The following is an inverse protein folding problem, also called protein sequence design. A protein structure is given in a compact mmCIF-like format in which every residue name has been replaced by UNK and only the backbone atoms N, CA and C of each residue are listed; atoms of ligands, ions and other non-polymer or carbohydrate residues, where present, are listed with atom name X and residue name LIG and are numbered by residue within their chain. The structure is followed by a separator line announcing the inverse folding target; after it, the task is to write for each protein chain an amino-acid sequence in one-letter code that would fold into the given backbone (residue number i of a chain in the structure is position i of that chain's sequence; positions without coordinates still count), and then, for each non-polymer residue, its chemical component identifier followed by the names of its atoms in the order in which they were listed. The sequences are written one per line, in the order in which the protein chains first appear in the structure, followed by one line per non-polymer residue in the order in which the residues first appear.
data_IF_235221452989
#
_entry.id   IF_235221452989
#
_cell.length_a   1.000
_cell.length_b   1.000
_cell.length_c   1.000
_cell.angle_alpha   90.00
_cell.angle_beta   90.00
_cell.angle_gamma   90.00
#
_symmetry.space_group_name_H-M   'P 1'
#
loop_
_entity.id
_entity.type
_entity.pdbx_description
1 polymer ?
#
# COMPACT_ATOMS: atom_id res chain seq x y z
N UNK A 1 24.84 1.18 -35.42
CA UNK A 1 23.28 0.45 -34.35
C UNK A 1 22.42 1.17 -34.55
N UNK A 2 21.30 1.02 -35.84
CA UNK A 2 20.31 1.59 -35.84
C UNK A 2 18.83 1.60 -34.66
N UNK A 3 18.49 2.76 -34.20
CA UNK A 3 17.62 2.79 -33.22
C UNK A 3 16.76 1.89 -33.52
N UNK A 4 16.10 1.10 -32.90
CA UNK A 4 14.46 0.22 -33.16
C UNK A 4 13.38 1.38 -33.06
N UNK A 5 12.87 1.00 -34.52
CA UNK A 5 11.53 1.37 -35.09
C UNK A 5 10.67 1.23 -34.18
N UNK A 6 9.91 1.52 -33.35
CA UNK A 6 8.91 0.86 -32.49
C UNK A 6 7.41 1.57 -33.51
N UNK A 7 6.43 0.04 -33.14
CA UNK A 7 5.35 -0.14 -34.60
C UNK A 7 4.46 -0.41 -33.60
N UNK A 8 3.22 0.87 -33.75
CA UNK A 8 1.86 0.66 -32.97
C UNK A 8 1.00 0.08 -34.10
N UNK A 9 0.61 -1.13 -33.27
CA UNK A 9 -0.84 -1.81 -34.21
C UNK A 9 -2.21 -2.03 -33.34
N UNK A 10 -2.81 -1.72 -33.78
CA UNK A 10 -4.35 -2.47 -33.52
C UNK A 10 -4.72 -3.81 -33.59
N UNK A 11 -5.24 -4.38 -32.33
CA UNK A 11 -5.21 -5.81 -31.85
C UNK A 11 -6.67 -6.46 -32.35
N UNK A 12 -7.30 -5.28 -33.38
CA UNK A 12 -8.40 -5.74 -34.16
C UNK A 12 -8.36 -7.01 -35.30
N UNK A 13 -7.30 -6.59 -35.75
CA UNK A 13 -6.45 -7.56 -36.98
C UNK A 13 -5.88 -9.02 -36.74
N UNK A 14 -7.40 -9.67 -37.28
CA UNK A 14 -7.41 -11.14 -36.59
C UNK A 14 -6.64 -11.93 -37.83
N UNK A 15 -5.68 -11.66 -38.15
CA UNK A 15 -4.65 -12.37 -38.96
C UNK A 15 -3.69 -12.67 -39.02
N UNK A 16 -2.92 -12.20 -37.69
CA UNK A 16 -1.82 -12.44 -37.32
C UNK A 16 -1.51 -13.86 -36.31
N UNK A 17 -0.06 -14.77 -36.40
CA UNK A 17 0.05 -16.44 -35.65
C UNK A 17 0.47 -16.08 -34.16
N UNK A 18 0.03 -16.79 -33.17
CA UNK A 18 0.29 -17.15 -31.69
C UNK A 18 1.38 -16.58 -31.96
N UNK A 19 1.75 -15.64 -30.89
CA UNK A 19 2.46 -14.35 -30.04
C UNK A 19 2.74 -15.24 -28.77
N UNK A 20 4.21 -15.53 -28.85
CA UNK A 20 4.73 -16.19 -26.85
C UNK A 20 5.24 -14.69 -26.04
N UNK A 21 3.37 -14.98 -25.49
CA UNK A 21 3.23 -13.94 -24.57
C UNK A 21 4.39 -13.82 -23.25
N UNK A 22 4.76 -12.39 -23.39
CA UNK A 22 5.18 -12.24 -21.23
C UNK A 22 4.20 -11.24 -20.87
N UNK A 23 4.39 -11.63 -19.70
CA UNK A 23 2.63 -11.28 -18.90
C UNK A 23 2.42 -9.85 -19.07
N UNK A 24 1.27 -9.74 -18.93
CA UNK A 24 0.03 -7.96 -19.06
C UNK A 24 0.38 -7.33 -17.57
N UNK A 25 1.25 -6.29 -17.90
CA UNK A 25 1.33 -5.62 -16.72
C UNK A 25 0.06 -4.41 -17.08
N UNK A 26 -0.98 -4.42 -15.80
CA UNK A 26 -1.97 -3.57 -15.49
C UNK A 26 -1.31 -2.26 -15.33
N UNK A 27 -1.45 -1.00 -16.29
CA UNK A 27 -1.45 0.16 -16.08
C UNK A 27 -2.39 1.24 -16.16
N UNK A 28 -2.88 1.73 -14.98
CA UNK A 28 -3.94 3.01 -15.24
C UNK A 28 -3.49 4.30 -15.89
N UNK A 29 -3.86 4.43 -16.42
CA UNK A 29 -3.78 5.85 -17.79
C UNK A 29 -4.11 6.66 -16.96
N UNK A 30 -4.09 8.14 -16.96
CA UNK A 30 -4.11 9.52 -16.99
C UNK A 30 -5.60 9.96 -16.83
N UNK A 31 -6.48 8.93 -17.79
CA UNK A 31 -7.62 8.94 -18.26
C UNK A 31 -8.90 8.51 -17.61
N UNK A 32 -8.01 7.95 -16.18
CA UNK A 32 -9.20 6.72 -15.72
C UNK A 32 -9.89 5.61 -16.72
N UNK A 33 -9.45 5.39 -17.91
CA UNK A 33 -9.68 4.44 -18.74
C UNK A 33 -8.60 3.39 -18.60
N UNK A 34 -9.20 2.59 -18.22
CA UNK A 34 -7.76 1.15 -17.58
C UNK A 34 -7.33 0.62 -19.30
N UNK A 35 -6.20 0.35 -19.15
CA UNK A 35 -5.52 0.69 -20.40
C UNK A 35 -4.38 -0.94 -20.24
N UNK A 36 -4.56 -1.38 -21.24
CA UNK A 36 -3.23 -2.70 -20.95
C UNK A 36 -2.51 -2.67 -22.24
N UNK A 37 -1.10 -2.76 -21.31
CA UNK A 37 0.17 -2.83 -23.05
C UNK A 37 0.57 -3.65 -23.06
N UNK A 38 0.79 -4.69 -24.05
CA UNK A 38 1.81 -6.10 -24.16
C UNK A 38 2.50 -5.12 -25.46
N UNK A 39 3.99 -5.70 -24.49
CA UNK A 39 5.12 -5.91 -25.24
C UNK A 39 5.69 -6.91 -25.99
N UNK A 40 5.50 -7.51 -27.09
CA UNK A 40 6.45 -8.39 -27.59
C UNK A 40 7.48 -8.05 -28.82
N UNK A 41 8.85 -9.39 -28.16
CA UNK A 41 9.93 -9.12 -29.01
C UNK A 41 9.72 -10.12 -30.57
N UNK A 42 9.83 -9.77 -31.61
CA UNK A 42 10.08 -10.97 -32.38
C UNK A 42 10.93 -10.36 -33.78
N UNK A 43 12.03 -10.87 -34.11
CA UNK A 43 12.87 -10.56 -35.35
C UNK A 43 13.70 -9.33 -34.98
N UNK A 44 13.88 -8.43 -33.22
CA UNK A 44 14.67 -7.18 -34.07
C UNK A 44 13.66 -6.18 -33.67
N UNK A 45 12.15 -6.56 -33.89
CA UNK A 45 11.24 -5.88 -33.42
C UNK A 45 10.43 -5.28 -32.27
N UNK A 46 10.04 -4.29 -31.31
CA UNK A 46 9.45 -3.99 -30.01
C UNK A 46 8.00 -3.99 -30.60
N UNK A 47 7.23 -4.84 -30.78
CA UNK A 47 6.07 -4.45 -31.07
C UNK A 47 4.82 -3.87 -29.28
N UNK A 48 4.27 -2.90 -29.73
CA UNK A 48 3.55 -2.54 -28.43
C UNK A 48 2.20 -2.47 -28.73
N UNK A 49 1.09 -3.56 -28.12
CA UNK A 49 -0.05 -3.49 -28.17
C UNK A 49 -0.87 -2.54 -27.38
N UNK A 50 -1.73 -1.48 -27.48
CA UNK A 50 -2.31 -0.95 -26.20
C UNK A 50 -4.15 -1.05 -26.63
N UNK A 51 -4.61 -1.70 -25.35
CA UNK A 51 -6.72 -1.78 -25.92
C UNK A 51 -7.02 -1.45 -24.82
N UNK A 52 -8.02 -1.08 -24.80
CA UNK A 52 -9.29 -0.62 -24.01
C UNK A 52 -9.54 -1.93 -22.54
N UNK A 53 -9.37 -1.71 -21.93
CA UNK A 53 -10.04 -3.30 -20.50
C UNK A 53 -11.71 -2.97 -20.69
N UNK A 54 -11.98 -4.04 -20.83
CA UNK A 54 -13.43 -4.54 -20.43
C UNK A 54 -13.63 -4.19 -19.36
N UNK A 55 -14.87 -3.34 -19.20
CA UNK A 55 -15.60 -2.59 -17.54
C UNK A 55 -15.65 -3.77 -16.97
N UNK A 56 -15.62 -5.29 -17.12
CA UNK A 56 -15.61 -6.16 -15.82
C UNK A 56 -13.98 -6.16 -15.51
N UNK A 57 -13.20 -6.68 -16.68
CA UNK A 57 -11.72 -6.38 -16.02
C UNK A 57 -11.56 -5.57 -15.74
N UNK A 58 -11.88 -4.08 -15.44
CA UNK A 58 -11.37 -2.75 -14.74
C UNK A 58 -11.58 -3.46 -13.58
N UNK A 59 -13.00 -4.04 -12.74
CA UNK A 59 -13.88 -3.88 -11.78
C UNK A 59 -12.45 -4.54 -11.13
N UNK A 60 -12.31 -5.95 -11.51
CA UNK A 60 -11.69 -7.06 -10.94
C UNK A 60 -9.98 -6.52 -10.62
N UNK A 61 -9.73 -5.86 -11.51
CA UNK A 61 -7.88 -5.51 -11.24
C UNK A 61 -8.23 -4.11 -10.41
N UNK A 62 -8.97 -3.29 -10.19
CA UNK A 62 -9.24 -2.53 -8.94
C UNK A 62 -9.53 -3.20 -7.52
N UNK A 63 -10.32 -4.25 -7.72
CA UNK A 63 -10.63 -5.08 -6.25
C UNK A 63 -9.38 -5.42 -5.86
N UNK A 64 -8.69 -6.62 -6.45
CA UNK A 64 -7.55 -6.87 -6.63
C UNK A 64 -6.55 -6.09 -5.59
N UNK A 65 -5.96 -4.88 -6.39
CA UNK A 65 -5.43 -3.66 -5.91
C UNK A 65 -5.98 -3.17 -4.59
N UNK A 66 -7.39 -2.97 -4.28
CA UNK A 66 -7.67 -2.77 -2.99
C UNK A 66 -7.67 -3.64 -2.02
N UNK A 67 -7.64 -4.80 -2.63
CA UNK A 67 -7.26 -5.74 -1.31
C UNK A 67 -6.21 -5.99 -1.04
N UNK A 68 -4.74 -6.24 -2.14
CA UNK A 68 -3.61 -6.07 -1.60
C UNK A 68 -3.25 -4.90 -1.17
N UNK A 69 -3.52 -3.51 -0.92
CA UNK A 69 -3.44 -2.28 -0.16
C UNK A 69 -3.97 -2.65 1.36
N UNK A 70 -5.37 -2.74 1.43
CA UNK A 70 -5.70 -3.77 3.14
C UNK A 70 -4.75 -4.39 3.51
N UNK A 71 -4.24 -6.05 2.81
CA UNK A 71 -3.81 -6.47 3.27
C UNK A 71 -2.60 -6.38 3.85
N UNK A 72 -1.88 -5.69 2.73
CA UNK A 72 -0.62 -4.31 3.49
C UNK A 72 -1.18 -4.27 5.01
N UNK A 73 -2.01 -2.84 4.89
CA UNK A 73 -1.92 -2.40 5.87
C UNK A 73 -2.18 -3.15 7.12
N UNK A 74 -3.36 -3.79 6.92
CA UNK A 74 -3.08 -5.23 8.25
C UNK A 74 -2.17 -5.88 8.68
N UNK A 75 -0.90 -6.33 7.87
CA UNK A 75 0.20 -7.02 8.42
C UNK A 75 0.85 -5.79 9.11
N UNK A 76 0.88 -4.52 8.50
CA UNK A 76 1.84 -2.99 8.99
C UNK A 76 1.16 -3.44 10.38
N UNK A 77 -0.64 -3.20 10.21
CA UNK A 77 -0.98 -3.23 12.09
C UNK A 77 -0.53 -4.14 13.14
N UNK A 78 -0.46 -5.52 12.88
CA UNK A 78 -0.31 -6.69 13.12
C UNK A 78 1.10 -6.39 13.85
N UNK A 79 2.19 -5.95 12.97
CA UNK A 79 4.33 -5.83 12.74
C UNK A 79 3.76 -4.90 13.95
N UNK A 80 3.03 -3.80 13.93
CA UNK A 80 3.53 -2.64 14.89
C UNK A 80 2.44 -2.92 16.07
N UNK A 81 1.83 -3.54 16.15
CA UNK A 81 1.03 -4.39 17.60
C UNK A 81 2.44 -4.78 18.10
N UNK A 82 2.70 -5.76 17.00
CA UNK A 82 3.70 -6.79 18.12
C UNK A 82 4.73 -5.99 18.78
N UNK A 83 5.68 -5.40 17.44
CA UNK A 83 6.55 -4.40 18.03
C UNK A 83 6.30 -3.82 19.61
N UNK A 84 5.10 -3.11 19.85
CA UNK A 84 4.73 -2.42 20.89
C UNK A 84 4.65 -3.71 22.15
N UNK A 85 4.30 -4.94 21.94
CA UNK A 85 4.16 -6.30 22.71
C UNK A 85 5.58 -6.07 22.85
N UNK A 86 6.61 -6.39 22.14
CA UNK A 86 7.62 -6.49 22.62
C UNK A 86 8.89 -5.87 23.26
N UNK A 87 8.84 -4.44 22.95
CA UNK A 87 9.11 -3.38 23.44
C UNK A 87 8.41 -3.48 25.34
N UNK A 88 6.72 -3.49 25.64
CA UNK A 88 6.24 -3.48 26.84
C UNK A 88 7.33 -4.96 27.75
N UNK A 89 7.12 -6.19 27.16
CA UNK A 89 8.11 -7.11 27.64
C UNK A 89 9.36 -6.52 28.25
N UNK A 90 10.06 -5.84 27.50
CA UNK A 90 11.54 -5.58 27.91
C UNK A 90 11.45 -4.11 28.62
N UNK A 91 10.41 -3.13 28.42
CA UNK A 91 10.35 -2.44 29.99
C UNK A 91 9.97 -3.31 31.01
N UNK A 92 8.98 -4.04 31.30
CA UNK A 92 8.87 -4.70 32.51
C UNK A 92 9.74 -5.52 32.75
N UNK A 93 11.04 -6.44 32.20
CA UNK A 93 12.25 -6.86 32.39
C UNK A 93 13.10 -5.76 33.10
N UNK A 94 12.93 -4.54 32.65
CA UNK A 94 13.56 -3.77 33.62
C UNK A 94 12.75 -3.42 35.16
N UNK A 95 12.04 -3.41 34.91
CA UNK A 95 10.79 -2.90 36.23
C UNK A 95 11.21 -4.28 37.33
N UNK A 96 11.10 -5.24 36.67
CA UNK A 96 11.30 -6.50 37.59
C UNK A 96 12.63 -6.92 37.73
N UNK A 97 13.83 -6.00 37.74
CA UNK A 97 15.36 -5.92 37.63
C UNK A 97 15.96 -7.47 37.50
N UNK A 98 15.07 -8.11 36.14
CA UNK A 98 15.74 -8.94 35.47
C UNK A 98 17.24 -8.35 34.44
N UNK A 99 17.36 -7.65 33.79
CA UNK A 99 17.73 -7.01 32.68
C UNK A 99 18.51 -5.80 33.71
N UNK A 100 19.56 -5.20 33.32
CA UNK A 100 20.24 -3.56 34.29
C UNK A 100 19.92 -2.27 32.59
N UNK A 101 19.74 -1.11 32.98
CA UNK A 101 19.34 -0.07 32.29
C UNK A 101 20.61 -0.12 31.41
N UNK A 102 21.73 -0.22 31.29
CA UNK A 102 22.81 -0.55 30.30
C UNK A 102 22.33 -1.42 29.06
N UNK A 103 21.94 -2.54 30.00
CA UNK A 103 21.04 -4.33 28.80
C UNK A 103 20.40 -3.42 28.04
N UNK A 104 19.21 -3.10 28.69
CA UNK A 104 18.53 -2.20 28.25
C UNK A 104 18.07 -1.28 26.69
N UNK A 105 19.19 -0.55 27.19
CA UNK A 105 20.01 0.65 25.78
C UNK A 105 20.39 -0.29 24.81
N UNK A 106 21.71 -1.05 25.40
CA UNK A 106 21.76 -2.00 23.99
C UNK A 106 20.90 -2.92 23.42
N UNK A 107 19.86 -3.32 24.06
CA UNK A 107 18.99 -4.21 23.26
C UNK A 107 18.03 -3.28 22.66
N UNK A 108 17.90 -1.94 22.74
CA UNK A 108 17.08 -0.81 21.59
C UNK A 108 18.09 -0.84 20.89
N UNK A 109 19.81 -0.24 20.97
CA UNK A 109 20.48 0.09 19.68
C UNK A 109 20.77 -1.10 19.19
N UNK A 110 20.82 -2.19 19.38
CA UNK A 110 21.08 -3.37 18.24
C UNK A 110 20.42 -3.93 17.94
N UNK A 111 18.81 -4.17 18.58
CA UNK A 111 17.78 -4.43 17.62
C UNK A 111 16.68 -3.51 17.73
N UNK A 112 17.11 -1.93 17.07
CA UNK A 112 15.68 -1.29 16.94
C UNK A 112 14.73 -1.61 16.11
N UNK A 113 14.89 -2.61 14.84
CA UNK A 113 13.80 -2.94 14.67
C UNK A 113 12.14 -3.63 14.88
N UNK A 114 12.76 -4.18 16.13
CA UNK A 114 12.15 -5.16 16.46
C UNK A 114 11.10 -4.58 17.82
N UNK A 115 11.38 -2.70 17.96
CA UNK A 115 10.89 -2.12 19.19
C UNK A 115 10.49 -0.95 18.55
N UNK A 116 10.96 -0.63 17.66
CA UNK A 116 10.68 0.99 16.92
C UNK A 116 10.10 0.98 15.69
N UNK A 117 9.02 1.77 15.75
CA UNK A 117 7.44 2.19 14.86
C UNK A 117 8.32 3.24 14.19
N UNK A 118 8.48 2.65 12.57
CA UNK A 118 9.05 3.57 11.64
C UNK A 118 7.48 4.39 10.92
N UNK A 119 8.04 5.43 11.23
CA UNK A 119 6.94 6.27 10.17
C UNK A 119 6.99 5.81 7.99
N UNK A 120 6.08 5.43 7.55
CA UNK A 120 6.01 6.01 6.46
C UNK A 120 5.88 6.74 5.87
N UNK A 121 6.48 7.73 5.56
CA UNK A 121 6.48 9.09 4.74
C UNK A 121 5.88 9.03 3.06
N UNK A 122 5.80 8.10 2.55
CA UNK A 122 5.18 7.54 1.23
C UNK A 122 4.01 7.51 1.60
N UNK A 123 3.30 7.25 2.09
CA UNK A 123 1.83 6.82 2.74
C UNK A 123 1.11 7.89 1.97
N UNK A 124 0.35 7.48 1.26
CA UNK A 124 -1.02 8.04 0.36
C UNK A 124 -2.11 8.06 0.72
N UNK A 125 -2.79 9.32 0.58
CA UNK A 125 -4.38 10.02 1.30
C UNK A 125 -5.42 8.96 0.91
N UNK A 126 -5.05 8.66 -0.52
CA UNK A 126 -5.83 7.34 -0.67
C UNK A 126 -5.83 5.96 0.01
N UNK A 127 -4.50 5.53 0.98
CA UNK A 127 -4.72 4.74 2.08
C UNK A 127 -5.02 5.01 3.35
N UNK A 128 -5.34 6.06 3.88
CA UNK A 128 -6.04 6.23 4.64
C UNK A 128 -7.28 6.61 4.66
N UNK A 129 -7.74 6.14 3.38
CA UNK A 129 -9.04 5.59 3.68
C UNK A 129 -9.76 4.43 3.90
N UNK A 130 -8.33 3.59 3.34
CA UNK A 130 -8.23 1.79 3.71
C UNK A 130 -7.81 1.97 4.99
N UNK A 131 -7.41 2.48 5.94
CA UNK A 131 -7.12 2.92 7.37
C UNK A 131 -8.22 2.86 8.17
N UNK A 132 -8.51 4.05 8.00
CA UNK A 132 -10.19 4.37 8.30
C UNK A 132 -11.49 3.47 8.55
N UNK A 133 -11.30 2.84 7.10
CA UNK A 133 -12.28 1.60 7.21
C UNK A 133 -12.02 0.40 8.05
N UNK A 134 -10.98 0.01 8.47
CA UNK A 134 -10.21 -0.93 8.93
C UNK A 134 -10.67 -0.76 10.51
N UNK A 135 -10.42 -0.11 10.94
CA UNK A 135 -10.78 0.88 12.17
C UNK A 135 -12.03 1.05 12.52
N UNK A 136 -12.65 1.74 11.80
CA UNK A 136 -13.96 1.74 11.91
C UNK A 136 -14.84 0.04 12.21
N UNK A 137 -14.27 -1.18 11.37
CA UNK A 137 -15.11 -2.58 11.82
C UNK A 137 -14.38 -2.45 13.16
N UNK A 138 -13.72 -2.16 13.63
CA UNK A 138 -13.00 -2.85 15.11
C UNK A 138 -14.17 -1.95 16.39
N UNK A 139 -14.95 -3.36 17.09
CA UNK A 139 -16.30 -2.75 17.45
C UNK A 139 -15.30 -1.87 18.91
N UNK A 140 -16.46 -1.09 19.63
CA UNK A 140 -16.17 -0.88 20.79
C UNK A 140 -14.87 0.05 21.33
N UNK A 141 -14.01 0.39 20.19
CA UNK A 141 -12.85 0.89 20.66
C UNK A 141 -12.81 2.58 19.25
N UNK A 142 -12.30 3.54 19.94
CA UNK A 142 -12.39 4.62 19.34
C UNK A 142 -10.96 4.92 19.54
N UNK A 143 -9.96 4.84 18.57
CA UNK A 143 -8.88 5.03 18.49
C UNK A 143 -8.26 6.69 18.59
N UNK A 144 -7.31 6.49 19.25
CA UNK A 144 -6.70 8.39 19.34
C UNK A 144 -5.62 9.07 17.88
N UNK A 145 -5.06 9.81 17.20
CA UNK A 145 -4.34 10.16 16.33
C UNK A 145 -3.20 9.21 16.21
N UNK A 146 -2.56 9.18 17.67
CA UNK A 146 -1.05 8.65 18.31
C UNK A 146 -1.57 7.01 17.58
N UNK A 147 -2.56 6.76 18.32
CA UNK A 147 -2.49 5.11 18.09
C UNK A 147 -2.77 4.93 16.05
N UNK A 148 -3.59 5.83 15.69
CA UNK A 148 -3.48 5.10 14.64
C UNK A 148 -2.35 5.34 13.77
N UNK A 149 -1.36 6.65 13.74
CA UNK A 149 -0.26 6.93 13.22
C UNK A 149 0.73 5.50 13.60
N UNK A 150 0.69 5.39 14.91
CA UNK A 150 1.79 3.95 15.35
C UNK A 150 1.26 2.50 14.44
N UNK A 151 0.01 2.67 14.45
CA UNK A 151 -0.60 1.55 13.80
C UNK A 151 -0.49 1.40 12.48
N UNK A 152 -0.48 1.74 11.43
CA UNK A 152 -0.38 1.91 10.37
C UNK A 152 0.84 2.87 9.36
N UNK A 153 2.09 2.90 11.00
CA UNK A 153 3.19 4.07 10.57
C UNK A 153 2.84 4.92 9.78
N UNK A 154 1.67 6.03 9.66
CA UNK A 154 2.00 7.00 9.50
C UNK A 154 2.10 8.58 9.94
N UNK A 155 2.84 9.27 9.45
CA UNK A 155 3.15 10.66 10.00
C UNK A 155 2.26 11.28 11.09
N UNK A 156 2.37 11.40 12.14
CA UNK A 156 1.15 12.26 13.11
C UNK A 156 0.40 13.12 12.65
N UNK A 157 1.57 14.44 11.85
CA UNK A 157 0.81 15.05 11.29
C UNK A 157 -0.35 15.04 10.13
N UNK A 158 0.44 14.13 9.42
CA UNK A 158 -0.62 13.52 8.35
C UNK A 158 -1.57 13.00 8.74
N UNK A 159 -1.94 12.33 10.11
CA UNK A 159 -2.92 11.49 10.53
C UNK A 159 -4.06 12.75 11.41
N UNK A 160 -3.38 13.85 11.76
CA UNK A 160 -4.29 14.79 12.31
C UNK A 160 -4.35 15.95 11.10
N UNK A 161 -3.96 16.01 10.36
CA UNK A 161 -4.46 16.98 8.69
C UNK A 161 -5.61 16.15 8.10
N UNK A 162 -5.74 14.66 7.90
CA UNK A 162 -6.86 13.74 7.42
C UNK A 162 -8.30 14.23 7.81
N UNK A 163 -8.10 13.46 9.68
CA UNK A 163 -9.16 13.26 10.56
C UNK A 163 -9.86 14.62 10.13
N UNK A 164 -8.62 15.91 10.49
CA UNK A 164 -9.83 17.47 10.83
C UNK A 164 -10.93 17.17 9.03
N UNK A 165 -9.74 16.56 7.94
CA UNK A 165 -10.75 16.67 6.48
C UNK A 165 -12.07 15.83 6.81
N UNK A 166 -11.83 14.73 7.06
CA UNK A 166 -13.10 13.96 7.48
C UNK A 166 -13.52 14.18 8.08
N UNK A 167 -13.67 14.94 9.43
CA UNK A 167 -14.47 15.67 10.18
C UNK A 167 -15.19 16.47 9.81
N UNK A 168 -14.72 17.43 9.11
CA UNK A 168 -14.99 18.54 8.06
C UNK A 168 -16.19 17.64 7.15
N UNK A 169 -15.94 16.87 6.24
CA UNK A 169 -16.47 16.09 5.75
C UNK A 169 -17.45 15.42 6.52
N UNK A 170 -17.64 14.73 7.10
CA UNK A 170 -18.89 14.71 7.70
C UNK A 170 -20.06 15.00 8.18
N UNK A 171 -19.59 16.31 8.65
CA UNK A 171 -20.38 17.52 9.11
C UNK A 171 -21.20 17.43 8.03
N UNK A 172 -21.42 17.49 6.57
CA UNK A 172 -22.04 17.45 5.56
C UNK A 172 -23.38 16.50 5.18
N UNK A 173 -23.29 15.50 6.35
CA UNK A 173 -23.93 14.43 5.95
C UNK A 173 -25.29 14.39 7.40
N UNK A 174 -24.96 15.51 8.19
CA UNK A 174 -26.09 15.97 9.20
C UNK A 174 -26.79 17.01 9.35
N UNK A 175 -27.71 17.36 7.82
CA UNK A 175 -28.72 17.78 7.68
C UNK A 175 -29.82 17.77 7.21
#
# INVERSE_FOLDING_TARGET
MSDPIIKFRDLNDLTSPPLTAYQPFPMLDTSGRGSYFIATTEDNFFNCYSGAMSKGLKSHILSFHTFAKKEHLYITAISNLNKKIDYLHLTMQIDQNLISEDEFDYEIETNEDRYLIHSNNNFKDDDFEFAVSVVNKIPHRKFTSDELSEMFSIPFEKVNNLLVIYESSCKFLER
#
